data_IF_144987920037
#
_entry.id   IF_144987920037
#
_cell.length_a   1.000
_cell.length_b   1.000
_cell.length_c   1.000
_cell.angle_alpha   90.00
_cell.angle_beta   90.00
_cell.angle_gamma   90.00
#
_symmetry.space_group_name_H-M   'P 1'
#
loop_
_entity.id
_entity.type
_entity.pdbx_description
1 polymer ?
#
# COMPACT_ATOMS: atom_id res chain seq x y z
N UNK A 1 6.05 -17.39 14.66
CA UNK A 1 5.32 -17.23 13.22
C UNK A 1 6.17 -17.37 12.15
N UNK A 2 5.65 -18.04 11.08
CA UNK A 2 6.36 -18.72 10.13
C UNK A 2 6.79 -17.31 9.45
N UNK A 3 7.87 -17.38 8.72
CA UNK A 3 8.49 -15.80 8.02
C UNK A 3 8.13 -16.04 6.82
N UNK A 4 7.38 -17.63 6.24
CA UNK A 4 6.39 -17.23 5.07
C UNK A 4 5.37 -16.50 5.01
N UNK A 5 4.38 -16.53 6.54
CA UNK A 5 3.36 -16.21 6.82
C UNK A 5 3.87 -14.26 6.63
N UNK A 6 4.70 -14.57 7.50
CA UNK A 6 5.22 -12.71 7.68
C UNK A 6 4.84 -11.71 6.15
N UNK A 7 5.69 -13.08 5.50
CA UNK A 7 6.15 -12.13 4.12
C UNK A 7 5.16 -12.29 3.34
N UNK A 8 3.61 -12.84 3.08
CA UNK A 8 2.68 -13.37 2.66
C UNK A 8 2.13 -11.75 1.65
N UNK A 9 2.00 -11.94 0.56
CA UNK A 9 1.82 -10.92 -0.20
C UNK A 9 0.23 -10.49 0.37
N UNK A 10 -0.85 -11.66 -0.24
CA UNK A 10 -2.27 -11.57 0.62
C UNK A 10 -2.58 -10.71 2.22
N UNK A 11 -1.41 -11.29 3.19
CA UNK A 11 -1.86 -10.13 4.00
C UNK A 11 -1.63 -9.14 4.13
N UNK A 12 -0.45 -8.82 3.69
CA UNK A 12 0.26 -6.71 3.49
C UNK A 12 -0.93 -6.21 3.12
N UNK A 13 -1.15 -6.77 1.33
CA UNK A 13 -2.36 -6.27 0.76
C UNK A 13 -4.12 -6.07 1.47
N UNK A 14 -4.12 -6.88 2.30
CA UNK A 14 -5.27 -6.64 2.97
C UNK A 14 -5.12 -5.30 4.29
N UNK A 15 -3.78 -5.64 4.88
CA UNK A 15 -3.39 -5.02 5.95
C UNK A 15 -3.28 -3.24 5.46
N UNK A 16 -2.78 -2.81 4.25
CA UNK A 16 -2.66 -1.53 3.51
C UNK A 16 -3.97 -1.24 2.92
N UNK A 17 -4.56 -2.50 2.39
CA UNK A 17 -6.05 -2.22 1.93
C UNK A 17 -6.86 -1.59 3.26
N UNK A 18 -6.96 -2.04 3.97
CA UNK A 18 -7.87 -1.64 5.18
C UNK A 18 -7.43 -0.39 5.73
N UNK A 19 -6.30 -0.21 5.84
CA UNK A 19 -5.67 0.94 6.54
C UNK A 19 -5.56 2.50 5.35
N UNK A 20 -5.50 2.18 4.18
CA UNK A 20 -5.39 3.43 3.44
C UNK A 20 -6.74 3.37 2.79
N UNK A 21 -7.56 2.34 2.69
CA UNK A 21 -9.19 2.81 2.57
C UNK A 21 -9.74 3.89 3.83
N UNK A 22 -9.64 3.11 4.74
CA UNK A 22 -9.94 3.58 6.15
C UNK A 22 -9.10 5.19 6.75
N UNK A 23 -7.92 5.62 6.22
CA UNK A 23 -7.35 6.79 6.51
C UNK A 23 -7.77 7.90 4.89
N UNK A 24 -7.53 7.21 4.00
CA UNK A 24 -7.38 7.55 2.82
C UNK A 24 -8.99 8.29 2.19
N UNK A 25 -9.70 7.62 2.88
CA UNK A 25 -11.12 7.77 2.01
C UNK A 25 -12.15 8.28 3.22
N UNK A 26 -12.10 7.34 4.19
CA UNK A 26 -13.68 6.93 5.25
C UNK A 26 -13.21 8.20 6.45
N UNK A 27 -11.86 8.14 6.66
CA UNK A 27 -11.84 9.24 7.70
C UNK A 27 -11.72 10.93 7.51
N UNK A 28 -12.05 10.99 5.57
CA UNK A 28 -12.13 12.49 5.13
C UNK A 28 -13.80 12.89 5.96
N UNK A 29 -13.41 13.99 6.23
CA UNK A 29 -14.43 14.73 7.21
C UNK A 29 -15.79 15.60 6.57
N UNK A 30 -15.15 16.19 4.98
CA UNK A 30 -15.74 17.12 4.36
C UNK A 30 -15.81 16.89 3.08
N UNK A 31 -17.00 16.19 2.49
CA UNK A 31 -16.96 15.89 0.80
C UNK A 31 -17.44 17.48 0.14
N UNK A 32 -17.99 18.08 0.79
CA UNK A 32 -18.25 19.41 -0.15
C UNK A 32 -17.12 20.16 -0.39
N UNK A 33 -16.10 20.09 0.55
CA UNK A 33 -15.07 20.84 -0.29
C UNK A 33 -13.76 20.01 -1.14
N UNK A 34 -14.21 20.75 -2.40
CA UNK A 34 -13.61 19.97 -3.53
C UNK A 34 -12.18 19.29 -3.69
N UNK A 35 -11.13 19.92 -2.89
CA UNK A 35 -10.01 19.21 -2.85
C UNK A 35 -9.77 18.04 -1.55
N UNK A 36 -10.62 17.58 -0.95
CA UNK A 36 -10.89 16.61 -0.25
C UNK A 36 -11.45 15.36 -1.05
N UNK A 37 -12.77 16.05 -1.45
CA UNK A 37 -13.40 15.10 -2.21
C UNK A 37 -12.45 14.22 -3.49
N UNK A 38 -11.43 15.32 -4.03
CA UNK A 38 -10.91 14.99 -5.33
C UNK A 38 -9.63 14.19 -4.83
N UNK A 39 -8.75 14.12 -3.06
CA UNK A 39 -8.07 13.58 -2.57
C UNK A 39 -8.88 11.92 -2.08
N UNK A 40 -9.61 12.16 -1.94
CA UNK A 40 -10.70 10.98 -1.59
C UNK A 40 -11.11 10.02 -2.56
N UNK A 41 -11.28 10.50 -3.82
CA UNK A 41 -11.47 9.84 -5.13
C UNK A 41 -10.49 9.12 -5.47
N UNK A 42 -9.08 9.88 -5.56
CA UNK A 42 -7.58 9.33 -5.98
C UNK A 42 -7.32 8.14 -4.78
N UNK A 43 -7.45 8.02 -3.54
CA UNK A 43 -7.34 7.12 -2.63
C UNK A 43 -7.82 5.89 -2.67
N UNK A 44 -9.39 6.38 -3.11
CA UNK A 44 -10.48 5.19 -3.14
C UNK A 44 -10.19 4.52 -4.75
N UNK A 45 -9.19 5.15 -5.71
CA UNK A 45 -9.05 4.40 -6.79
C UNK A 45 -8.00 3.43 -6.47
N UNK A 46 -6.80 3.93 -5.66
CA UNK A 46 -5.61 2.95 -5.05
C UNK A 46 -6.37 2.15 -4.24
N UNK A 47 -7.28 2.41 -3.60
CA UNK A 47 -8.09 1.12 -2.64
C UNK A 47 -8.60 0.00 -3.29
N UNK A 48 -9.09 0.28 -4.77
CA UNK A 48 -9.87 -0.27 -5.94
C UNK A 48 -8.82 -1.33 -6.53
N UNK A 49 -7.89 -1.05 -6.80
CA UNK A 49 -6.53 -1.77 -7.17
C UNK A 49 -5.81 -2.80 -6.14
N UNK A 50 -6.11 -2.53 -5.07
CA UNK A 50 -5.51 -2.99 -3.94
C UNK A 50 -6.37 -4.43 -3.46
N UNK A 51 -7.60 -3.93 -3.76
CA UNK A 51 -8.90 -4.91 -3.51
C UNK A 51 -9.00 -6.16 -4.71
N UNK A 52 -9.02 -5.43 -5.87
CA UNK A 52 -8.82 -6.20 -6.99
C UNK A 52 -7.14 -7.42 -6.53
N UNK A 53 -5.98 -6.63 -5.94
CA UNK A 53 -4.92 -7.33 -5.96
C UNK A 53 -5.42 -8.44 -4.99
N UNK A 54 -5.68 -8.18 -3.83
CA UNK A 54 -6.20 -8.74 -2.82
C UNK A 54 -6.98 -10.34 -2.83
N UNK A 55 -7.99 -9.95 -3.43
CA UNK A 55 -9.14 -10.53 -3.78
C UNK A 55 -9.64 -11.48 -5.14
N UNK A 56 -9.20 -10.65 -6.23
CA UNK A 56 -9.08 -11.32 -7.49
C UNK A 56 -7.71 -11.89 -8.41
N UNK A 57 -6.76 -12.22 -7.76
CA UNK A 57 -5.46 -12.22 -8.41
C UNK A 57 -4.79 -13.53 -6.93
N UNK A 58 -3.68 -14.38 -7.27
CA UNK A 58 -3.11 -15.32 -6.33
C UNK A 58 -1.98 -15.43 -6.87
N UNK A 59 -1.34 -16.44 -6.03
CA UNK A 59 0.46 -16.85 -6.67
C UNK A 59 1.43 -15.54 -7.59
N UNK A 60 1.80 -16.13 -8.58
CA UNK A 60 2.45 -14.95 -8.96
C UNK A 60 1.81 -14.17 -9.51
N UNK A 61 0.77 -13.75 -9.84
CA UNK A 61 0.14 -12.36 -10.10
C UNK A 61 -0.09 -11.56 -8.90
N UNK A 62 -0.47 -12.50 -7.98
CA UNK A 62 -0.47 -11.29 -6.79
C UNK A 62 0.62 -10.64 -6.18
N UNK A 63 1.79 -11.69 -6.29
CA UNK A 63 2.54 -11.11 -5.80
C UNK A 63 3.49 -9.64 -6.61
N UNK A 64 3.48 -9.89 -7.71
CA UNK A 64 3.74 -9.09 -8.83
C UNK A 64 2.88 -7.67 -8.63
N UNK A 65 1.46 -7.91 -8.67
CA UNK A 65 0.97 -6.40 -8.74
C UNK A 65 1.02 -5.69 -7.08
N UNK A 66 0.93 -6.49 -6.30
CA UNK A 66 1.72 -6.35 -4.59
C UNK A 66 3.16 -5.31 -4.10
N UNK A 67 3.81 -5.55 -5.17
CA UNK A 67 5.21 -5.19 -5.92
C UNK A 67 5.11 -3.99 -6.73
N UNK A 68 4.32 -3.88 -8.03
CA UNK A 68 4.32 -2.74 -9.10
C UNK A 68 3.26 -1.99 -8.16
N UNK A 69 2.60 -2.26 -7.33
CA UNK A 69 1.58 -1.58 -6.35
C UNK A 69 2.30 -0.53 -5.53
N UNK A 70 2.90 -1.02 -4.60
CA UNK A 70 3.36 -0.91 -3.26
C UNK A 70 4.67 -0.20 -3.84
N UNK A 71 5.46 -0.73 -5.09
CA UNK A 71 7.19 -0.19 -5.06
C UNK A 71 7.58 1.44 -5.22
N UNK A 72 6.44 1.83 -5.96
CA UNK A 72 6.25 3.09 -6.42
C UNK A 72 5.95 4.66 -5.20
N UNK A 73 5.20 3.59 -4.52
CA UNK A 73 4.46 4.46 -3.51
C UNK A 73 5.48 4.63 -2.09
N UNK A 74 6.32 3.65 -2.12
CA UNK A 74 7.37 3.36 -0.43
C UNK A 74 8.36 4.18 -0.98
N UNK A 75 9.04 4.20 -2.60
CA UNK A 75 10.10 4.91 -3.24
C UNK A 75 9.53 6.92 -3.07
N UNK A 76 8.51 6.84 -2.83
CA UNK A 76 7.98 8.30 -2.84
C UNK A 76 8.54 8.57 -1.26
N UNK A 77 7.75 7.56 -0.53
CA UNK A 77 8.39 7.92 1.03
C UNK A 77 9.21 8.25 1.01
N UNK A 78 10.22 7.22 0.70
CA UNK A 78 11.84 7.34 1.00
C UNK A 78 12.70 9.21 0.00
N UNK A 79 11.97 9.02 -0.85
CA UNK A 79 12.56 10.41 -1.37
C UNK A 79 11.75 11.78 -0.70
N UNK A 80 10.64 11.71 -0.24
CA UNK A 80 10.25 12.81 0.37
C UNK A 80 10.83 12.81 2.00
N UNK A 81 11.25 11.27 2.56
CA UNK A 81 12.05 11.49 3.62
C UNK A 81 13.16 12.34 3.47
N UNK A 82 14.04 11.70 2.45
CA UNK A 82 15.56 11.99 2.33
C UNK A 82 15.56 14.21 1.70
N UNK A 83 14.40 14.63 1.30
CA UNK A 83 14.74 15.80 1.46
C UNK A 83 14.06 16.37 2.11
N UNK A 84 14.03 16.46 3.35
CA UNK A 84 13.52 16.55 4.72
C UNK A 84 12.24 17.89 4.79
N UNK A 85 11.40 17.17 4.28
CA UNK A 85 10.62 17.48 4.32
C UNK A 85 9.73 18.21 5.77
N UNK A 86 9.47 19.99 5.82
CA UNK A 86 8.59 19.79 6.85
C UNK A 86 7.61 19.10 7.31
N UNK A 87 7.70 18.65 8.61
CA UNK A 87 6.28 17.90 9.01
C UNK A 87 6.08 16.47 8.66
N UNK A 88 6.99 15.86 7.63
CA UNK A 88 7.04 14.71 6.89
C UNK A 88 7.95 13.56 7.86
N UNK A 89 8.79 13.76 8.64
CA UNK A 89 9.22 12.35 9.37
C UNK A 89 8.17 11.80 10.46
N UNK A 90 7.08 12.75 11.27
CA UNK A 90 6.05 12.06 12.01
C UNK A 90 4.75 11.45 11.31
N UNK A 91 4.75 11.65 10.21
CA UNK A 91 3.94 11.55 9.28
C UNK A 91 3.90 9.79 8.70
N UNK A 92 5.56 10.06 8.00
CA UNK A 92 6.26 8.83 7.34
C UNK A 92 6.16 7.73 7.70
N UNK A 93 6.49 7.50 8.72
CA UNK A 93 7.12 6.20 9.13
C UNK A 93 6.13 5.20 8.91
N UNK A 94 4.91 5.19 9.69
CA UNK A 94 3.85 4.01 9.56
C UNK A 94 3.55 3.86 8.12
N UNK A 95 3.46 4.76 7.33
CA UNK A 95 3.00 4.04 5.74
C UNK A 95 4.37 3.63 5.33
N UNK A 96 5.54 4.00 5.45
CA UNK A 96 6.97 3.86 5.11
C UNK A 96 7.21 2.31 5.11
N UNK A 97 6.90 1.94 6.26
CA UNK A 97 6.85 0.63 7.19
C UNK A 97 5.59 -0.34 6.30
N UNK A 98 4.29 0.25 6.32
CA UNK A 98 3.44 -0.20 6.25
C UNK A 98 3.80 -0.77 4.38
N UNK A 99 3.34 0.29 3.96
CA UNK A 99 3.66 0.08 2.27
C UNK A 99 5.16 -1.05 1.61
N UNK A 100 6.50 -0.55 2.74
CA UNK A 100 7.52 -1.45 2.37
C UNK A 100 7.47 -2.71 2.78
N UNK A 101 6.76 -3.40 3.28
CA UNK A 101 6.41 -4.58 3.52
C UNK A 101 5.44 -5.23 2.71
N UNK A 102 4.62 -4.27 2.21
CA UNK A 102 3.98 -4.83 0.62
C UNK A 102 5.05 -5.27 -0.48
N UNK A 103 5.67 -3.87 -0.30
CA UNK A 103 6.34 -3.79 -1.60
C UNK A 103 7.69 -5.16 -1.71
N UNK A 104 7.71 -5.11 -0.05
CA UNK A 104 9.13 -6.45 -0.16
C UNK A 104 8.57 -7.76 -0.20
N UNK A 105 7.42 -8.03 0.69
CA UNK A 105 6.34 -9.39 0.57
C UNK A 105 6.49 -9.56 -1.34
N UNK A 106 5.74 -8.79 -1.90
CA UNK A 106 5.58 -8.95 -3.59
C UNK A 106 6.60 -9.49 -4.25
N UNK A 107 7.95 -8.39 -3.82
CA UNK A 107 9.19 -8.47 -4.88
C UNK A 107 9.59 -10.10 -4.09
N UNK A 108 9.79 -10.39 -3.04
CA UNK A 108 10.16 -11.51 -1.97
C UNK A 108 9.19 -13.09 -3.15
N UNK A 109 8.10 -12.91 -3.06
CA UNK A 109 7.45 -14.15 -4.28
C UNK A 109 7.49 -13.44 -5.51
N UNK A 110 7.49 -13.18 -6.07
CA UNK A 110 7.83 -12.24 -7.23
C UNK A 110 7.83 -13.41 -8.27
N UNK A 111 8.51 -14.71 -7.84
CA UNK A 111 9.82 -15.81 -8.52
C UNK A 111 9.64 -17.09 -8.25
N UNK A 112 8.21 -16.93 -6.89
CA UNK A 112 8.53 -18.00 -6.42
C UNK A 112 7.36 -18.52 -7.63
N UNK A 113 7.35 -19.94 -7.76
CA UNK A 113 6.31 -21.02 -8.15
C UNK A 113 5.47 -21.23 -7.14
N UNK A 114 4.19 -21.28 -7.57
CA UNK A 114 3.80 -21.59 -6.31
C UNK A 114 3.66 -22.90 -5.44
N UNK A 115 4.52 -22.47 -4.09
CA UNK A 115 4.45 -23.74 -3.13
C UNK A 115 3.42 -24.46 -2.72
#
# INVERSE_FOLDING_TARGET
MDVKMVLSPKIWLLIVLVLHTAVGVIAQTDFSVDSETERAGVFLAISAYLAYAAFLTSGQEQARLAAVLAGPIWVWFVVCTALGLEGWEEIAVPPMFIWGMLALSGLMSWNMEDG
#
